data_IF_914081899102
#
_entry.id   IF_914081899102
#
_cell.length_a   1.000
_cell.length_b   1.000
_cell.length_c   1.000
_cell.angle_alpha   90.00
_cell.angle_beta   90.00
_cell.angle_gamma   90.00
#
_symmetry.space_group_name_H-M   'P 1'
#
loop_
_entity.id
_entity.type
_entity.pdbx_description
1 polymer ?
#
# COMPACT_ATOMS: atom_id res chain seq x y z
N UNK A 1 2.00 -41.62 -3.42
CA UNK A 1 1.45 -40.40 -4.08
C UNK A 1 1.51 -39.72 -2.72
N UNK A 2 1.80 -38.23 -3.18
CA UNK A 2 1.78 -37.73 -2.02
C UNK A 2 0.49 -36.68 -2.26
N UNK A 3 -0.29 -36.55 -1.11
CA UNK A 3 -1.37 -36.12 -1.00
C UNK A 3 -1.40 -34.33 -1.42
N UNK A 4 -2.62 -34.16 -2.37
CA UNK A 4 -2.44 -33.28 -2.78
C UNK A 4 -3.24 -31.77 -1.46
N UNK A 5 -3.30 -31.13 -1.13
CA UNK A 5 -4.17 -29.98 -0.30
C UNK A 5 -4.67 -28.70 -1.29
N UNK A 6 -6.40 -28.96 -1.78
CA UNK A 6 -6.96 -28.21 -2.51
C UNK A 6 -7.65 -27.39 -2.15
N UNK A 7 -7.61 -26.44 -1.97
CA UNK A 7 -8.66 -25.42 -1.70
C UNK A 7 -9.94 -24.87 -2.88
N UNK A 8 -11.10 -25.92 -2.43
CA UNK A 8 -12.22 -25.41 -3.48
C UNK A 8 -13.37 -24.14 -2.50
N UNK A 9 -12.87 -23.85 -1.12
CA UNK A 9 -13.26 -22.84 -0.60
C UNK A 9 -12.75 -21.79 0.56
N UNK A 10 -13.51 -20.78 1.56
CA UNK A 10 -12.19 -20.17 1.78
C UNK A 10 -11.89 -20.72 3.03
N UNK A 11 -10.75 -21.16 3.13
CA UNK A 11 -9.82 -21.61 4.60
C UNK A 11 -9.38 -20.88 5.54
N UNK A 12 -10.49 -20.55 6.73
CA UNK A 12 -9.39 -19.21 7.36
C UNK A 12 -8.83 -20.27 8.52
N UNK A 13 -7.30 -19.34 9.12
CA UNK A 13 -6.28 -19.47 9.66
C UNK A 13 -6.58 -19.02 11.09
N UNK A 14 -7.55 -18.21 11.03
CA UNK A 14 -8.03 -18.05 12.48
C UNK A 14 -6.64 -17.84 13.50
N UNK A 15 -5.32 -17.06 13.57
CA UNK A 15 -4.16 -17.38 14.42
C UNK A 15 -3.44 -18.67 13.99
N UNK A 16 -3.56 -19.39 13.86
CA UNK A 16 -2.89 -20.89 13.43
C UNK A 16 -2.32 -20.83 11.80
N UNK A 17 -0.98 -21.99 12.69
CA UNK A 17 -0.74 -22.20 11.86
C UNK A 17 -0.84 -23.62 10.54
N UNK A 18 -1.05 -23.43 9.18
CA UNK A 18 -1.22 -24.26 8.27
C UNK A 18 0.14 -24.98 7.81
N UNK A 19 0.71 -26.00 8.30
CA UNK A 19 2.07 -26.83 7.48
C UNK A 19 1.90 -27.36 6.36
N UNK A 20 2.47 -27.43 5.47
CA UNK A 20 2.79 -28.24 4.36
C UNK A 20 4.49 -28.44 4.10
N UNK A 21 4.69 -29.62 4.58
CA UNK A 21 5.71 -30.92 4.83
C UNK A 21 6.44 -31.27 3.27
N UNK A 22 5.58 -30.66 2.63
CA UNK A 22 5.67 -31.27 1.12
C UNK A 22 6.61 -29.84 0.35
N UNK A 23 7.93 -29.87 0.25
CA UNK A 23 8.56 -29.01 -0.52
C UNK A 23 8.71 -29.49 -2.65
N UNK A 24 7.40 -29.57 -2.77
CA UNK A 24 7.05 -29.24 -4.50
C UNK A 24 5.65 -28.30 -4.44
N UNK A 25 5.77 -27.34 -5.10
CA UNK A 25 5.00 -26.50 -5.62
C UNK A 25 3.53 -26.75 -6.15
N UNK A 26 3.49 -28.00 -6.41
CA UNK A 26 1.73 -28.66 -6.92
C UNK A 26 0.95 -29.24 -5.62
N UNK A 27 1.89 -29.02 -4.74
CA UNK A 27 1.29 -29.64 -3.11
C UNK A 27 -0.21 -29.02 -2.64
N UNK A 28 0.22 -27.65 -3.06
CA UNK A 28 -0.99 -26.66 -2.84
C UNK A 28 -1.66 -26.55 -4.25
N UNK A 29 -2.81 -26.73 -4.16
CA UNK A 29 -3.85 -26.29 -5.13
C UNK A 29 -4.78 -25.69 -4.42
N UNK A 30 -5.56 -24.76 -5.59
CA UNK A 30 -6.51 -23.79 -5.46
C UNK A 30 -7.70 -23.62 -6.77
N UNK A 31 -8.81 -24.16 -6.05
CA UNK A 31 -10.01 -23.89 -7.34
C UNK A 31 -11.11 -23.10 -6.89
N UNK A 32 -10.98 -22.14 -6.81
CA UNK A 32 -12.08 -21.37 -6.31
C UNK A 32 -12.34 -20.87 -4.78
N UNK A 33 -10.85 -21.46 -3.93
CA UNK A 33 -10.72 -21.11 -2.86
C UNK A 33 -9.31 -20.08 -2.31
N UNK A 34 -9.41 -19.94 -1.44
CA UNK A 34 -7.82 -18.45 -0.74
C UNK A 34 -8.18 -19.63 0.71
N UNK A 35 -6.37 -18.95 1.47
CA UNK A 35 -6.53 -19.01 2.44
C UNK A 35 -6.50 -17.78 2.93
N UNK A 36 -7.27 -17.17 3.47
CA UNK A 36 -7.76 -15.96 4.83
C UNK A 36 -6.99 -16.17 6.26
N UNK A 37 -5.70 -15.45 5.65
CA UNK A 37 -4.67 -15.45 6.61
C UNK A 37 -5.11 -13.89 7.97
N UNK A 38 -6.23 -13.56 7.39
CA UNK A 38 -6.70 -12.01 8.11
C UNK A 38 -7.30 -12.25 9.59
N UNK A 39 -6.63 -11.79 10.85
CA UNK A 39 -6.76 -11.49 11.95
C UNK A 39 -6.04 -10.26 12.32
N UNK A 40 -7.13 -9.19 12.52
CA UNK A 40 -6.39 -7.62 12.67
C UNK A 40 -5.96 -7.65 13.74
N UNK A 41 -4.94 -7.00 14.56
CA UNK A 41 -3.74 -7.48 14.95
C UNK A 41 -3.96 -7.08 16.63
N UNK A 42 -4.35 -7.97 17.22
CA UNK A 42 -4.35 -7.96 18.79
C UNK A 42 -3.97 -9.09 19.09
N UNK A 43 -4.60 -10.46 18.68
CA UNK A 43 -4.49 -11.42 19.04
C UNK A 43 -4.21 -12.76 18.00
N UNK A 44 -3.03 -12.95 17.31
CA UNK A 44 -2.32 -13.61 16.84
C UNK A 44 -2.86 -13.61 15.18
N UNK A 45 -1.82 -13.63 14.66
CA UNK A 45 -1.89 -13.80 12.63
C UNK A 45 -1.61 -15.14 12.79
N UNK A 46 -2.86 -15.69 11.11
CA UNK A 46 -2.50 -16.65 10.88
C UNK A 46 -1.42 -16.79 9.40
N UNK A 47 -0.77 -18.27 9.26
CA UNK A 47 0.58 -18.34 9.13
C UNK A 47 0.26 -19.70 8.20
N UNK A 48 0.82 -19.92 6.59
CA UNK A 48 1.46 -20.86 6.00
C UNK A 48 2.59 -20.73 6.42
N UNK A 49 3.24 -22.52 6.88
CA UNK A 49 3.97 -22.63 7.18
C UNK A 49 4.94 -23.64 6.29
N UNK A 50 5.42 -23.42 4.89
CA UNK A 50 5.72 -24.02 3.51
C UNK A 50 7.29 -24.82 3.87
N UNK A 51 7.35 -26.08 4.03
CA UNK A 51 8.52 -26.44 3.81
C UNK A 51 9.13 -26.10 2.55
N UNK A 52 10.25 -25.66 1.71
CA UNK A 52 10.72 -24.99 0.55
C UNK A 52 12.05 -26.25 0.07
N UNK A 53 12.85 -26.26 1.08
CA UNK A 53 13.91 -27.00 1.47
C UNK A 53 14.43 -26.34 0.53
N UNK A 54 15.35 -27.35 -0.43
CA UNK A 54 16.23 -27.14 -1.59
C UNK A 54 15.98 -26.87 -3.16
N UNK A 55 14.63 -26.70 -3.01
CA UNK A 55 13.46 -26.72 -4.12
C UNK A 55 13.94 -25.40 -5.12
N UNK A 56 13.59 -25.46 -6.43
CA UNK A 56 13.64 -23.91 -7.28
C UNK A 56 12.19 -24.35 -7.98
N UNK A 57 11.76 -22.97 -8.26
CA UNK A 57 10.30 -22.83 -8.78
C UNK A 57 9.30 -22.19 -7.84
N UNK A 58 8.11 -22.03 -9.04
CA UNK A 58 7.04 -21.23 -7.97
C UNK A 58 6.16 -21.21 -7.45
N UNK A 59 6.36 -21.28 -5.89
CA UNK A 59 5.39 -21.55 -5.02
C UNK A 59 4.47 -20.17 -4.70
N UNK A 60 2.96 -21.40 -5.29
CA UNK A 60 2.20 -20.27 -5.16
C UNK A 60 0.88 -20.30 -3.65
N UNK A 61 0.81 -19.43 -3.04
CA UNK A 61 0.31 -18.76 -2.04
C UNK A 61 -1.07 -18.04 -1.99
N UNK A 62 -2.32 -18.63 -2.26
CA UNK A 62 -3.89 -18.64 -2.59
C UNK A 62 -4.26 -17.29 -1.39
N UNK A 63 -3.57 -16.05 -0.99
CA UNK A 63 -4.40 -15.54 0.08
C UNK A 63 -5.29 -14.83 -0.77
N UNK A 64 -6.38 -14.38 0.09
CA UNK A 64 -7.64 -13.74 -0.31
C UNK A 64 -8.12 -12.60 0.84
N UNK A 65 -8.42 -11.27 0.50
CA UNK A 65 -9.30 -10.51 1.16
C UNK A 65 -10.21 -10.42 2.09
N UNK A 66 -10.74 -11.73 1.80
CA UNK A 66 -12.67 -12.09 2.24
C UNK A 66 -13.42 -11.08 0.86
N UNK A 67 -12.90 -10.55 0.47
CA UNK A 67 -14.02 -10.16 -0.68
C UNK A 67 -14.44 -10.69 -1.93
N UNK A 68 -14.95 -10.74 -3.25
CA UNK A 68 -15.55 -11.67 -4.15
C UNK A 68 -14.86 -12.36 -5.13
N UNK A 69 -13.94 -11.75 -5.32
CA UNK A 69 -12.66 -12.32 -5.99
C UNK A 69 -11.58 -13.36 -4.90
N UNK A 70 -11.27 -14.45 -5.56
CA UNK A 70 -10.79 -15.70 -4.56
C UNK A 70 -9.17 -15.94 -5.41
N UNK A 71 -8.61 -14.68 -5.72
CA UNK A 71 -7.19 -14.36 -6.26
C UNK A 71 -6.91 -12.95 -6.44
N UNK A 72 -7.41 -11.99 -5.58
CA UNK A 72 -7.17 -10.86 -5.33
C UNK A 72 -5.90 -10.30 -4.44
N UNK A 73 -5.54 -11.54 -3.53
CA UNK A 73 -4.19 -11.38 -2.63
C UNK A 73 -3.62 -12.38 -3.08
N UNK A 74 -3.54 -13.10 -4.22
CA UNK A 74 -2.14 -14.28 -4.10
C UNK A 74 -0.53 -13.38 -4.57
N UNK A 75 0.01 -14.35 -3.46
CA UNK A 75 1.52 -14.29 -3.32
C UNK A 75 2.45 -15.28 -4.42
N UNK A 76 2.81 -15.31 -5.24
CA UNK A 76 3.79 -16.17 -5.81
C UNK A 76 5.44 -16.28 -5.63
N UNK A 77 6.44 -17.20 -4.60
CA UNK A 77 7.34 -16.79 -4.59
C UNK A 77 8.06 -17.88 -5.66
N UNK A 78 8.80 -17.30 -6.38
CA UNK A 78 9.60 -18.06 -7.37
C UNK A 78 10.87 -18.01 -7.26
N UNK A 79 11.60 -19.31 -6.55
CA UNK A 79 12.94 -19.26 -6.09
C UNK A 79 13.76 -19.66 -7.29
N UNK A 80 14.34 -18.48 -7.73
CA UNK A 80 15.54 -18.40 -8.67
C UNK A 80 16.69 -19.44 -8.28
N UNK A 81 17.06 -19.45 -6.82
CA UNK A 81 18.18 -20.23 -6.53
C UNK A 81 17.89 -20.42 -5.06
N UNK A 82 18.04 -22.03 -4.88
CA UNK A 82 17.90 -22.65 -3.79
C UNK A 82 18.55 -22.05 -2.41
N UNK A 83 17.69 -22.12 -1.41
CA UNK A 83 18.58 -22.28 -0.58
C UNK A 83 19.68 -23.39 -0.22
N UNK A 84 20.85 -23.07 1.01
CA UNK A 84 21.13 -23.90 0.95
C UNK A 84 21.31 -24.82 2.62
N UNK A 85 20.28 -25.75 2.56
CA UNK A 85 19.58 -26.25 4.05
C UNK A 85 17.59 -26.75 3.40
N UNK A 86 17.68 -27.59 4.64
CA UNK A 86 16.42 -27.19 4.59
C UNK A 86 15.49 -26.49 5.33
N UNK A 87 14.12 -25.92 5.04
CA UNK A 87 13.51 -25.64 6.09
C UNK A 87 12.46 -24.88 5.53
N UNK A 88 11.38 -24.17 6.17
CA UNK A 88 10.04 -23.41 5.77
C UNK A 88 10.47 -21.96 5.23
N UNK A 89 9.43 -22.07 4.35
CA UNK A 89 9.28 -20.42 4.33
C UNK A 89 7.93 -20.20 5.02
N UNK A 90 7.83 -19.28 6.09
CA UNK A 90 6.62 -18.60 6.44
C UNK A 90 5.57 -17.84 5.72
N UNK A 91 4.49 -17.60 5.63
CA UNK A 91 3.98 -16.78 4.48
C UNK A 91 2.91 -16.11 5.82
N UNK A 92 2.26 -14.89 5.65
CA UNK A 92 1.04 -14.46 6.10
C UNK A 92 0.75 -12.60 5.52
N UNK A 93 -0.47 -12.29 5.71
CA UNK A 93 -0.80 -10.91 5.08
C UNK A 93 -1.83 -10.53 6.40
N UNK A 94 -2.02 -9.31 6.34
CA UNK A 94 -3.11 -8.91 7.10
C UNK A 94 -3.49 -7.00 6.55
N UNK A 95 -4.63 -6.60 6.69
CA UNK A 95 -4.82 -5.31 6.48
C UNK A 95 -4.74 -4.40 6.90
N UNK A 96 -4.81 -3.59 7.26
CA UNK A 96 -4.47 -1.81 7.41
C UNK A 96 -5.52 -0.80 7.74
N UNK A 97 -5.07 -0.11 8.74
CA UNK A 97 -6.28 1.15 8.32
C UNK A 97 -5.07 2.08 7.69
N UNK A 98 -5.79 3.40 7.02
CA UNK A 98 -5.52 3.97 6.09
C UNK A 98 -4.31 5.18 6.64
N UNK A 99 -3.72 4.99 7.51
CA UNK A 99 -2.15 5.61 7.96
C UNK A 99 -1.43 4.17 8.54
N UNK A 100 -1.44 3.11 7.72
CA UNK A 100 -0.87 1.96 7.50
C UNK A 100 -0.83 1.19 8.85
N UNK A 101 -1.47 0.93 10.02
CA UNK A 101 -1.52 0.87 11.36
C UNK A 101 -2.82 -0.77 11.12
N UNK A 102 -1.75 -1.51 11.92
CA UNK A 102 -0.65 -1.52 12.61
C UNK A 102 0.74 -1.77 11.75
N UNK A 103 1.78 -1.52 12.19
CA UNK A 103 2.97 -1.63 11.55
C UNK A 103 3.42 -3.25 12.14
N UNK A 104 4.43 -4.13 10.98
CA UNK A 104 4.39 -5.11 11.60
C UNK A 104 5.30 -5.42 12.95
N UNK A 105 5.78 -6.51 13.41
CA UNK A 105 6.04 -6.67 14.84
C UNK A 105 7.63 -5.94 14.25
N UNK A 106 8.18 -5.30 15.38
CA UNK A 106 9.48 -4.67 15.55
C UNK A 106 9.69 -3.05 14.14
N UNK A 107 8.63 -3.41 13.55
CA UNK A 107 8.58 -1.68 12.40
C UNK A 107 8.23 -0.95 13.60
N UNK A 108 8.79 0.16 13.75
CA UNK A 108 8.57 1.42 14.28
C UNK A 108 8.02 2.94 13.95
N UNK A 109 8.19 2.17 12.31
CA UNK A 109 7.74 3.72 11.21
C UNK A 109 7.07 3.40 10.27
N UNK A 110 6.56 3.73 9.10
CA UNK A 110 6.87 3.94 7.54
C UNK A 110 7.78 4.69 7.19
N UNK A 111 8.14 5.54 8.04
CA UNK A 111 9.63 6.56 7.66
C UNK A 111 10.11 5.63 6.34
N UNK A 112 10.53 6.65 5.71
CA UNK A 112 10.23 7.58 4.66
C UNK A 112 8.98 7.91 3.69
N UNK A 113 8.41 6.83 3.86
CA UNK A 113 7.39 6.60 2.65
C UNK A 113 6.04 6.65 3.70
N UNK A 114 5.24 7.58 2.38
CA UNK A 114 4.09 7.85 2.78
C UNK A 114 3.02 7.25 2.43
N UNK A 115 2.49 6.93 4.11
CA UNK A 115 0.96 6.20 4.20
C UNK A 115 0.18 6.56 3.01
N UNK A 116 -0.07 7.84 2.31
CA UNK A 116 -1.42 8.20 1.68
C UNK A 116 -0.95 7.37 0.26
N UNK A 117 0.08 6.93 -0.21
CA UNK A 117 0.70 6.22 -1.39
C UNK A 117 0.90 4.74 -1.03
N UNK A 118 0.91 4.28 -0.22
CA UNK A 118 1.29 3.00 0.72
C UNK A 118 0.02 2.10 1.13
N UNK A 119 -0.29 0.85 -0.01
CA UNK A 119 -0.80 -0.05 0.35
C UNK A 119 -1.46 -0.32 1.44
N UNK A 120 -2.55 -0.95 2.03
CA UNK A 120 -3.24 -0.85 3.26
C UNK A 120 -2.74 -2.29 3.66
N UNK A 121 -1.92 -2.58 3.41
CA UNK A 121 -1.47 -4.07 3.90
C UNK A 121 0.01 -4.45 4.00
N UNK A 122 0.50 -5.21 4.76
CA UNK A 122 1.34 -5.56 4.90
C UNK A 122 1.57 -7.52 4.52
N UNK A 123 2.41 -8.13 3.65
CA UNK A 123 3.14 -9.38 3.71
C UNK A 123 3.80 -9.84 4.37
N UNK A 124 4.21 -10.87 5.22
CA UNK A 124 5.01 -11.19 6.23
C UNK A 124 5.47 -12.84 5.18
N UNK A 125 6.69 -12.77 4.81
CA UNK A 125 7.55 -13.76 4.14
C UNK A 125 9.15 -13.83 4.76
N UNK A 126 8.89 -15.05 5.37
CA UNK A 126 9.89 -15.65 6.26
C UNK A 126 10.48 -16.40 5.92
N UNK A 127 11.74 -16.71 5.74
CA UNK A 127 12.61 -17.66 4.96
C UNK A 127 13.20 -18.08 6.22
N UNK A 128 13.06 -19.12 7.15
CA UNK A 128 13.91 -19.99 8.18
C UNK A 128 15.17 -20.50 7.64
N UNK A 129 15.88 -21.13 6.32
CA UNK A 129 16.39 -21.46 6.20
C UNK A 129 18.11 -21.48 6.69
N UNK A 130 19.17 -22.00 6.77
CA UNK A 130 20.51 -21.47 7.16
C UNK A 130 21.02 -20.20 6.35
N UNK A 131 20.95 -20.97 5.09
CA UNK A 131 20.61 -19.43 4.23
C UNK A 131 20.26 -19.57 3.21
N UNK A 132 19.12 -18.21 2.84
CA UNK A 132 18.05 -18.12 2.31
C UNK A 132 17.92 -18.06 1.01
N UNK A 133 17.06 -18.52 0.06
CA UNK A 133 17.20 -18.94 -1.17
C UNK A 133 17.32 -17.11 -1.99
N UNK A 134 17.64 -17.00 -3.04
CA UNK A 134 17.47 -16.11 -4.21
C UNK A 134 16.31 -16.42 -4.95
N UNK A 135 15.22 -14.97 -4.82
CA UNK A 135 13.57 -15.26 -5.28
C UNK A 135 13.44 -14.24 -5.95
N UNK A 136 12.19 -14.18 -7.05
CA UNK A 136 11.26 -12.99 -7.30
C UNK A 136 10.44 -13.59 -6.49
N UNK A 137 9.98 -12.08 -6.43
CA UNK A 137 8.24 -12.31 -5.47
C UNK A 137 7.28 -11.71 -5.91
N UNK A 138 5.89 -12.23 -6.48
CA UNK A 138 4.72 -11.67 -6.70
C UNK A 138 3.73 -10.97 -6.71
N UNK A 139 3.61 -9.75 -5.84
CA UNK A 139 2.21 -9.80 -4.93
C UNK A 139 1.32 -9.13 -6.11
N UNK A 140 -0.02 -10.62 -5.83
CA UNK A 140 -1.06 -9.47 -6.06
C UNK A 140 -2.09 -8.46 -5.06
N UNK A 141 -2.55 -7.09 -5.28
CA UNK A 141 -2.89 -6.17 -4.36
C UNK A 141 -4.60 -5.81 -4.48
N UNK A 142 -5.26 -5.74 -3.95
CA UNK A 142 -6.45 -4.70 -3.85
C UNK A 142 -5.92 -3.32 -3.81
N UNK A 143 -6.60 -2.47 -4.66
CA UNK A 143 -6.19 -1.16 -3.74
C UNK A 143 -7.64 -0.49 -3.67
N UNK A 144 -7.69 -0.67 -2.41
CA UNK A 144 -8.91 0.48 -1.68
C UNK A 144 -8.48 1.73 -0.86
N UNK A 145 -6.79 2.31 -1.77
CA UNK A 145 -6.46 3.35 -0.94
C UNK A 145 -7.05 4.52 -1.17
N UNK A 146 -7.06 5.58 -0.39
CA UNK A 146 -7.69 7.15 -0.13
C UNK A 146 -7.03 7.70 -1.51
N UNK A 147 -6.36 7.71 -2.43
CA UNK A 147 -5.37 8.30 -3.52
C UNK A 147 -4.81 6.89 -4.12
N UNK A 148 -5.95 7.33 -5.92
CA UNK A 148 -4.90 6.48 -6.42
C UNK A 148 -3.58 6.39 -6.52
N UNK A 149 -3.01 5.14 -6.09
CA UNK A 149 -1.51 4.43 -6.13
C UNK A 149 -1.30 4.63 -8.12
N UNK A 150 0.22 5.59 -8.37
CA UNK A 150 0.07 5.09 -9.89
C UNK A 150 0.97 4.09 -10.01
N UNK A 151 0.10 2.42 -10.59
CA UNK A 151 0.93 1.31 -11.33
C UNK A 151 2.10 1.52 -11.65
N UNK A 152 2.25 2.55 -12.35
CA UNK A 152 3.46 2.60 -13.71
C UNK A 152 5.03 3.31 -12.14
N UNK A 153 4.53 3.62 -10.94
CA UNK A 153 5.55 4.10 -9.80
C UNK A 153 5.42 3.06 -8.53
N UNK A 154 4.64 2.18 -8.89
CA UNK A 154 4.48 1.30 -7.56
C UNK A 154 5.58 0.12 -7.06
N UNK A 155 6.07 0.00 -6.32
CA UNK A 155 7.15 -0.80 -5.77
C UNK A 155 6.92 -1.53 -4.35
N UNK A 156 8.19 -2.57 -4.27
CA UNK A 156 8.20 -3.52 -3.76
C UNK A 156 9.10 -3.12 -2.54
N UNK A 157 8.70 -2.61 -1.27
CA UNK A 157 9.65 -1.83 -0.06
C UNK A 157 9.50 -3.40 0.46
N UNK A 158 10.86 -3.38 1.78
CA UNK A 158 11.08 -4.13 2.48
C UNK A 158 11.64 -3.68 3.60
N UNK A 159 11.20 -3.89 5.12
CA UNK A 159 11.71 -3.59 6.46
C UNK A 159 13.41 -4.36 6.60
N UNK A 160 14.13 -3.42 6.68
CA UNK A 160 15.73 -4.44 7.16
C UNK A 160 15.70 -4.48 8.50
N UNK A 161 15.68 -5.39 9.19
CA UNK A 161 15.53 -5.27 11.26
C UNK A 161 16.75 -4.77 11.45
N UNK A 162 17.77 -5.59 10.77
CA UNK A 162 19.10 -4.96 11.38
C UNK A 162 19.59 -4.17 11.17
N UNK A 163 19.44 -2.88 10.04
CA UNK A 163 19.75 -1.69 9.93
C UNK A 163 18.23 -0.37 10.29
N UNK A 164 16.99 -1.07 11.00
CA UNK A 164 16.28 -0.58 11.60
C UNK A 164 15.59 0.36 10.21
N UNK A 165 15.36 0.05 9.06
CA UNK A 165 15.37 1.05 7.89
C UNK A 165 14.16 0.32 7.15
N UNK A 166 13.83 0.77 5.98
CA UNK A 166 12.83 -0.03 4.89
C UNK A 166 14.18 0.67 3.80
N UNK A 167 14.45 -0.86 3.40
CA UNK A 167 15.88 -0.76 2.71
C UNK A 167 16.22 -0.52 1.09
N UNK A 168 14.98 0.10 0.60
CA UNK A 168 15.45 0.08 -1.07
C UNK A 168 15.33 0.98 -1.83
N UNK A 169 16.51 1.22 -2.60
CA UNK A 169 15.88 2.13 -3.96
C UNK A 169 15.08 1.91 -4.66
N UNK A 170 14.49 2.84 -4.49
CA UNK A 170 13.42 3.03 -5.68
C UNK A 170 12.89 2.06 -6.84
N UNK A 171 12.14 1.40 -7.08
CA UNK A 171 11.60 0.30 -7.07
C UNK A 171 12.12 -0.61 -8.11
N UNK A 172 13.25 -1.25 -7.94
CA UNK A 172 13.55 -2.89 -9.08
C UNK A 172 12.62 -4.05 -9.15
N UNK A 173 11.61 -3.34 -10.14
CA UNK A 173 10.10 -4.52 -10.35
C UNK A 173 9.20 -3.89 -11.13
N UNK A 174 8.47 -4.49 -12.06
CA UNK A 174 7.61 -4.51 -12.74
C UNK A 174 6.21 -4.85 -12.02
N UNK A 175 5.27 -3.96 -12.45
CA UNK A 175 4.05 -3.55 -12.25
C UNK A 175 2.96 -4.41 -13.59
N UNK A 176 1.74 -5.08 -13.19
CA UNK A 176 0.56 -5.14 -14.12
C UNK A 176 -0.45 -4.52 -13.48
N UNK A 177 -0.96 -3.79 -14.20
CA UNK A 177 -2.37 -3.09 -13.72
C UNK A 177 -3.83 -3.73 -14.18
N UNK A 178 -3.62 -4.37 -15.18
CA UNK A 178 -4.36 -5.64 -15.67
C UNK A 178 -5.00 -6.88 -14.76
N UNK A 179 -3.65 -7.25 -14.13
CA UNK A 179 -3.48 -8.16 -13.40
C UNK A 179 -3.46 -7.60 -11.60
N UNK A 180 -3.72 -6.30 -11.12
CA UNK A 180 -3.13 -6.09 -9.72
C UNK A 180 -2.11 -6.48 -9.18
N UNK A 181 -1.32 -6.48 -10.20
CA UNK A 181 0.13 -7.38 -9.38
C UNK A 181 1.02 -6.50 -9.74
N UNK A 182 2.08 -6.86 -8.82
CA UNK A 182 3.50 -6.36 -8.86
C UNK A 182 4.50 -7.28 -8.56
N UNK A 183 5.50 -7.94 -9.59
CA UNK A 183 6.62 -8.49 -9.34
C UNK A 183 8.03 -7.66 -9.19
N UNK A 184 8.98 -8.39 -8.37
CA UNK A 184 10.25 -8.03 -7.68
C UNK A 184 11.24 -8.49 -9.10
N UNK A 185 12.24 -7.21 -9.20
CA UNK A 185 13.42 -7.83 -9.50
C UNK A 185 14.33 -9.36 -8.68
N UNK A 186 15.22 -10.26 -9.13
CA UNK A 186 15.74 -10.94 -8.21
C UNK A 186 16.33 -10.16 -7.14
N UNK A 187 15.45 -10.74 -5.65
CA UNK A 187 16.23 -10.82 -4.33
C UNK A 187 17.10 -11.75 -4.12
N UNK A 188 18.37 -11.18 -3.58
CA UNK A 188 19.35 -11.79 -3.19
C UNK A 188 18.83 -12.66 -1.63
N UNK A 189 19.83 -13.21 -1.45
CA UNK A 189 19.84 -14.38 -0.03
C UNK A 189 19.54 -13.16 1.45
N UNK A 190 20.78 -12.05 0.89
CA UNK A 190 21.48 -11.31 2.07
C UNK A 190 20.13 -9.83 2.12
N UNK A 191 19.24 -9.99 1.23
CA UNK A 191 18.34 -8.66 1.39
C UNK A 191 17.11 -9.29 1.33
N UNK A 192 17.02 -10.55 1.56
CA UNK A 192 15.67 -11.34 1.88
C UNK A 192 14.91 -11.27 3.39
N UNK A 193 14.43 -10.08 3.48
CA UNK A 193 14.02 -9.64 4.69
C UNK A 193 12.58 -9.79 5.30
N UNK A 194 12.18 -10.39 6.52
CA UNK A 194 10.50 -10.68 6.42
C UNK A 194 9.76 -9.66 5.85
N UNK A 195 9.15 -8.03 6.49
CA UNK A 195 8.29 -7.60 6.03
C UNK A 195 8.15 -6.77 4.89
N UNK A 196 6.78 -6.60 4.20
CA UNK A 196 7.34 -6.53 2.84
C UNK A 196 5.75 -5.73 2.81
N UNK A 197 5.74 -4.42 1.78
CA UNK A 197 4.24 -3.66 1.53
C UNK A 197 4.49 -3.17 0.21
N UNK A 198 3.68 -2.80 -0.48
CA UNK A 198 3.58 -1.91 -1.70
C UNK A 198 3.36 -0.78 -1.72
N UNK A 199 4.32 0.32 -1.91
CA UNK A 199 4.22 1.71 -2.41
C UNK A 199 4.55 2.46 -3.38
N UNK A 200 3.79 3.29 -4.08
CA UNK A 200 3.77 4.03 -5.29
C UNK A 200 3.96 5.62 -5.02
N UNK A 201 3.78 6.36 -5.89
CA UNK A 201 3.74 7.88 -6.03
C UNK A 201 2.42 8.04 -6.55
N UNK A 202 1.76 9.61 -6.31
CA UNK A 202 0.27 9.78 -6.75
C UNK A 202 0.30 9.98 -8.16
N UNK A 203 -0.38 9.49 -9.54
CA UNK A 203 0.02 9.88 -11.05
C UNK A 203 0.36 11.44 -10.73
N UNK A 204 1.12 12.03 -11.90
CA UNK A 204 1.88 12.63 -12.43
C UNK A 204 0.43 14.12 -12.52
N UNK A 205 -0.60 13.84 -13.32
CA UNK A 205 -1.69 14.48 -13.99
C UNK A 205 -2.80 14.11 -12.65
N UNK A 206 -2.77 13.75 -11.65
CA UNK A 206 -3.65 13.50 -10.65
C UNK A 206 -3.75 14.77 -10.10
N UNK A 207 -4.95 15.56 -9.87
CA UNK A 207 -5.69 16.82 -9.15
C UNK A 207 -6.73 16.06 -8.64
N UNK A 208 -6.28 16.29 -7.18
CA UNK A 208 -7.20 15.86 -6.02
C UNK A 208 -8.17 17.38 -4.90
N UNK A 209 -9.07 17.39 -4.92
CA UNK A 209 -9.34 18.18 -4.04
C UNK A 209 -10.60 18.25 -2.85
N UNK A 210 -9.65 18.04 -1.91
CA UNK A 210 -10.73 17.37 -0.47
C UNK A 210 -11.95 18.20 -0.53
N UNK A 211 -13.00 17.49 0.11
CA UNK A 211 -14.22 18.20 0.57
C UNK A 211 -14.69 18.93 2.01
N UNK A 212 -13.94 18.31 2.95
CA UNK A 212 -13.84 18.86 4.24
C UNK A 212 -12.18 18.54 4.95
N UNK A 213 -11.71 18.69 5.97
CA UNK A 213 -10.89 19.12 6.73
C UNK A 213 -10.73 19.59 8.23
N UNK A 214 -10.26 18.97 9.19
CA UNK A 214 -10.39 19.20 10.71
C UNK A 214 -9.30 19.90 11.30
N UNK A 215 -9.18 21.18 11.15
CA UNK A 215 -7.85 22.32 11.91
C UNK A 215 -8.58 22.87 13.50
N UNK A 216 -7.68 20.99 13.83
CA UNK A 216 -8.50 20.71 15.60
C UNK A 216 -7.14 21.14 15.95
N UNK A 217 -6.09 21.12 15.48
CA UNK A 217 -4.49 20.38 16.55
C UNK A 217 -3.46 19.48 16.60
N UNK A 218 -4.87 18.46 16.02
CA UNK A 218 -3.93 16.59 15.95
C UNK A 218 -3.23 16.62 14.84
N UNK A 219 -2.65 17.09 14.32
CA UNK A 219 -2.00 17.09 13.06
C UNK A 219 -2.53 16.48 11.63
N UNK A 220 -3.55 15.74 11.51
CA UNK A 220 -4.25 15.47 10.84
C UNK A 220 -5.50 15.99 10.05
N UNK A 221 -5.49 16.34 8.89
CA UNK A 221 -6.30 17.30 7.91
C UNK A 221 -6.29 19.21 8.26
N UNK A 222 -5.24 19.37 9.03
CA UNK A 222 -5.30 20.81 9.41
C UNK A 222 -5.35 21.65 8.37
N UNK A 223 -5.02 21.22 7.26
CA UNK A 223 -5.04 22.25 6.20
C UNK A 223 -6.05 22.17 4.72
N UNK A 224 -6.49 22.38 4.16
CA UNK A 224 -6.96 22.19 2.56
C UNK A 224 -6.38 23.14 1.39
N UNK A 225 -6.44 22.58 0.69
CA UNK A 225 -5.79 22.59 -0.32
C UNK A 225 -5.77 21.37 -1.93
N UNK A 226 -5.94 21.87 -2.65
CA UNK A 226 -5.44 20.62 -4.26
C UNK A 226 -4.24 19.93 -3.71
N UNK A 227 -4.48 18.64 -3.54
CA UNK A 227 -3.71 17.75 -3.57
C UNK A 227 -2.57 17.78 -5.06
N UNK A 228 -1.66 17.94 -5.51
CA UNK A 228 -1.00 17.66 -6.62
C UNK A 228 -0.11 16.64 -6.69
N UNK A 229 -0.37 15.57 -7.91
CA UNK A 229 0.78 14.40 -7.83
C UNK A 229 2.16 14.90 -8.19
N UNK A 230 2.42 16.16 -9.54
CA UNK A 230 3.57 16.24 -9.69
C UNK A 230 3.06 17.59 -9.51
N UNK A 231 4.12 18.70 -9.24
CA UNK A 231 3.72 20.13 -9.26
C UNK A 231 4.39 20.70 -10.24
N UNK A 232 5.45 19.78 -10.86
CA UNK A 232 5.59 20.20 -12.57
C UNK A 232 4.63 20.23 -13.55
N UNK A 233 3.49 19.34 -13.14
CA UNK A 233 2.73 19.16 -14.42
C UNK A 233 1.68 20.11 -14.24
N UNK A 234 2.02 21.42 -13.51
CA UNK A 234 0.76 22.56 -13.39
C UNK A 234 1.39 23.94 -13.64
N UNK A 235 1.16 24.80 -13.96
CA UNK A 235 1.15 26.23 -14.51
C UNK A 235 0.35 27.36 -13.61
N UNK A 236 0.61 28.25 -13.38
CA UNK A 236 -0.74 29.61 -13.04
C UNK A 236 -1.34 29.01 -12.43
N UNK A 237 -0.42 28.23 -10.89
CA UNK A 237 -1.51 28.14 -9.50
C UNK A 237 -2.28 29.01 -9.53
N UNK A 238 -3.55 29.03 -9.03
CA UNK A 238 -4.49 29.91 -8.20
C UNK A 238 -5.79 29.03 -7.13
N UNK A 239 -5.32 29.57 -6.25
CA UNK A 239 -6.10 28.60 -5.35
C UNK A 239 -7.01 29.91 -4.17
N UNK A 240 -8.22 29.52 -4.52
CA UNK A 240 -8.78 30.98 -3.68
C UNK A 240 -10.35 30.26 -3.08
N UNK A 241 -10.41 30.61 -1.53
CA UNK A 241 -11.66 30.38 -0.62
C UNK A 241 -12.53 31.56 -0.61
N UNK A 242 -13.46 30.78 -0.67
CA UNK A 242 -14.67 32.36 -0.17
C UNK A 242 -15.92 31.90 0.99
N UNK A 243 -16.62 32.84 1.40
CA UNK A 243 -17.90 32.23 2.34
C UNK A 243 -18.71 32.47 1.55
N UNK A 244 -19.84 31.80 1.92
CA UNK A 244 -21.23 32.10 1.42
C UNK A 244 -22.03 32.71 0.70
N UNK A 245 -21.38 34.12 1.55
CA UNK A 245 -21.42 35.63 0.84
C UNK A 245 -20.48 35.76 -0.13
N UNK A 246 -19.89 35.27 -0.71
CA UNK A 246 -18.49 35.55 -1.77
C UNK A 246 -17.50 36.08 -1.31
N UNK A 247 -17.26 36.52 0.05
CA UNK A 247 -16.47 37.11 0.50
C UNK A 247 -14.64 36.46 0.64
N UNK A 248 -13.84 36.90 -0.13
CA UNK A 248 -12.95 35.71 0.02
C UNK A 248 -11.91 35.70 1.06
N UNK A 249 -11.64 34.31 1.57
CA UNK A 249 -10.98 34.49 2.76
C UNK A 249 -9.83 33.73 2.97
N UNK A 250 -9.28 33.77 1.66
CA UNK A 250 -7.79 32.49 1.51
C UNK A 250 -7.37 33.15 -0.15
N UNK A 251 -6.13 33.73 -0.46
CA UNK A 251 -5.92 33.57 -1.59
C UNK A 251 -4.32 33.18 -1.82
N UNK A 252 -4.37 31.71 -2.31
CA UNK A 252 -3.02 31.14 -2.41
C UNK A 252 -2.27 31.53 -4.27
N UNK A 253 -1.08 31.83 -4.14
CA UNK A 253 -0.07 31.23 -6.01
C UNK A 253 0.45 30.63 -5.96
N UNK A 254 0.93 29.72 -4.24
CA UNK A 254 2.00 28.81 -4.26
C UNK A 254 1.74 27.78 -4.13
N UNK A 255 2.10 26.59 -4.67
CA UNK A 255 1.89 25.34 -4.55
C UNK A 255 2.03 24.51 -3.42
N UNK A 256 0.91 23.90 -2.73
CA UNK A 256 1.03 23.45 -1.43
C UNK A 256 1.21 23.98 0.22
N UNK A 257 0.57 25.01 -0.51
CA UNK A 257 0.33 26.12 0.61
C UNK A 257 -1.34 26.07 0.74
N UNK A 258 -1.76 25.49 1.31
CA UNK A 258 -3.60 25.26 1.93
C UNK A 258 -3.93 26.17 2.66
N UNK A 259 -5.58 26.41 2.79
CA UNK A 259 -5.97 27.14 4.30
C UNK A 259 -6.20 26.35 5.44
N UNK A 260 -6.02 27.28 6.08
CA UNK A 260 -6.07 26.62 8.03
C UNK A 260 -7.11 26.90 8.69
N UNK A 261 -8.53 27.35 7.67
CA UNK A 261 -9.51 28.04 8.31
C UNK A 261 -9.36 29.01 9.01
N UNK A 262 -8.42 29.99 8.74
CA UNK A 262 -8.32 31.22 9.81
C UNK A 262 -8.77 32.67 8.67
N UNK A 263 -8.99 33.16 9.09
CA UNK A 263 -8.92 34.64 8.05
C UNK A 263 -8.79 35.81 9.14
N UNK A 264 -7.85 36.48 8.73
CA UNK A 264 -7.17 37.65 9.20
C UNK A 264 -6.87 36.85 10.94
N UNK A 265 -6.55 36.35 10.75
CA UNK A 265 -6.20 35.31 12.08
C UNK A 265 -7.29 34.97 13.00
N UNK A 266 -8.26 35.49 12.74
CA UNK A 266 -9.78 34.34 13.35
C UNK A 266 -10.10 33.12 12.46
N UNK A 267 -10.30 32.28 13.55
CA UNK A 267 -10.96 30.92 13.04
C UNK A 267 -12.33 31.24 12.66
N UNK A 268 -12.70 30.82 11.38
CA UNK A 268 -13.73 30.31 10.42
C UNK A 268 -14.47 29.45 11.23
N UNK A 269 -15.52 29.75 11.13
CA UNK A 269 -17.22 28.77 11.68
C UNK A 269 -17.12 27.43 10.93
N UNK A 270 -17.50 26.50 11.47
CA UNK A 270 -17.58 25.26 10.71
C UNK A 270 -19.09 25.05 10.14
N UNK A 271 -18.65 25.53 8.59
CA UNK A 271 -19.74 26.01 7.83
C UNK A 271 -19.04 25.84 6.69
N UNK A 272 -19.79 25.22 5.58
CA UNK A 272 -19.51 24.82 4.21
C UNK A 272 -18.97 26.32 3.49
N UNK A 273 -17.56 26.25 2.90
CA UNK A 273 -17.23 27.13 2.27
C UNK A 273 -16.75 26.75 0.82
N UNK A 274 -16.87 27.96 -0.47
CA UNK A 274 -16.37 27.47 -1.65
C UNK A 274 -15.51 28.23 -2.13
N UNK A 275 -14.19 26.92 -2.91
CA UNK A 275 -13.03 26.82 -3.64
C UNK A 275 -13.27 27.11 -5.02
N UNK A 276 -12.45 28.37 -5.42
CA UNK A 276 -11.94 28.14 -6.62
C UNK A 276 -10.60 27.76 -6.90
N UNK A 277 -9.94 27.01 -7.67
CA UNK A 277 -8.52 26.41 -7.87
C UNK A 277 -8.33 26.40 -9.68
N UNK A 278 -7.45 27.42 -10.15
CA UNK A 278 -7.17 27.41 -11.22
C UNK A 278 -5.94 27.46 -11.94
N UNK A 279 -5.87 26.33 -12.65
CA UNK A 279 -4.01 26.15 -13.42
C UNK A 279 -4.05 25.82 -14.36
N UNK A 280 -2.97 25.55 -14.93
CA UNK A 280 -2.87 25.54 -16.48
C UNK A 280 -1.81 24.22 -16.58
N UNK A 281 -2.87 23.60 -17.35
CA UNK A 281 -2.40 22.01 -17.53
C UNK A 281 -0.80 21.67 -18.51
N UNK A 282 -0.27 20.34 -18.75
CA UNK A 282 1.11 20.03 -19.54
C UNK A 282 0.76 20.73 -21.09
N UNK A 283 -0.62 20.84 -21.45
CA UNK A 283 -0.87 20.88 -22.40
C UNK A 283 -1.05 22.51 -23.06
N UNK A 284 -0.87 23.06 -21.90
CA UNK A 284 -1.42 24.62 -22.24
C UNK A 284 -2.27 24.97 -21.52
N UNK A 285 -3.53 24.37 -21.59
CA UNK A 285 -4.97 24.56 -21.61
C UNK A 285 -4.90 24.98 -19.63
N UNK A 286 -6.51 25.99 -19.60
CA UNK A 286 -6.41 26.61 -18.11
C UNK A 286 -7.33 25.69 -17.98
N UNK A 287 -7.61 24.94 -16.70
CA UNK A 287 -8.45 24.32 -16.15
C UNK A 287 -8.55 25.22 -15.05
N UNK A 288 -10.13 25.13 -15.01
CA UNK A 288 -10.65 25.97 -13.30
C UNK A 288 -11.68 24.91 -12.68
N UNK A 289 -11.48 24.77 -11.23
CA UNK A 289 -11.83 23.65 -10.61
C UNK A 289 -13.06 24.76 -9.25
N UNK A 290 -13.92 24.37 -9.19
CA UNK A 290 -14.93 25.17 -8.59
C UNK A 290 -15.21 23.80 -7.49
N UNK A 291 -15.78 24.02 -5.72
CA UNK A 291 -16.38 23.16 -5.38
C UNK A 291 -16.61 23.32 -3.91
N UNK A 292 -16.76 22.80 -3.09
CA UNK A 292 -17.36 23.33 -2.07
C UNK A 292 -16.23 22.39 -0.95
N UNK A 293 -15.82 22.98 0.85
CA UNK A 293 -15.44 21.83 1.09
C UNK A 293 -15.67 22.64 2.95
N UNK A 294 -16.02 21.83 3.54
CA UNK A 294 -16.34 22.01 4.91
C UNK A 294 -15.45 21.53 5.99
N UNK A 295 -15.34 22.71 6.84
CA UNK A 295 -14.59 22.99 8.08
C UNK A 295 -15.43 21.89 9.56
N UNK A 296 -14.81 20.69 9.62
CA UNK A 296 -15.22 20.20 11.14
C UNK A 296 -14.69 20.17 11.94
N UNK A 297 -14.74 20.32 13.37
CA UNK A 297 -14.69 20.18 14.59
C UNK A 297 -14.71 19.47 15.55
#
# INVERSE_FOLDING_TARGET
MAGTFTLSSVFRLNSHVLELEKSIPSVLNYQNGYLLAETEPASGLGVLRWNIDDQTGAFNVPFGSGMSSFNDLNVTLNILQAASGSGPVNFSTYPTNSSNNPLPDLVPSLEPYDPEVTINRFWLIDAEQGTKPSVQITFRYTDPDVHPISESTLGAIRYNNALLVWDDLAPAGQADALSNSFTTDPVLPKDFYKNWTLTGSIPEDFIYIPNSFSPNGDGTNEWFGPVIGNDEAIQDYSFMIFDRWGTQLFLSDVQGKGWDGMNKGEECQQDVYVYVFSYRNVQGETVVKTGKVTIIR
#
